data_IF_442580279308
#
_entry.id   IF_442580279308
#
_cell.length_a   1.000
_cell.length_b   1.000
_cell.length_c   1.000
_cell.angle_alpha   90.00
_cell.angle_beta   90.00
_cell.angle_gamma   90.00
#
_symmetry.space_group_name_H-M   'P 1'
#
loop_
_entity.id
_entity.type
_entity.pdbx_description
1 polymer ?
#
# COMPACT_ATOMS: atom_id res chain seq x y z
N UNK A 1 5.16 8.73 -21.23
CA UNK A 1 5.90 7.56 -21.66
C UNK A 1 7.23 7.00 -21.05
N UNK A 2 8.19 8.41 -20.65
CA UNK A 2 9.00 8.71 -20.30
C UNK A 2 9.71 7.72 -18.95
N UNK A 3 8.48 7.06 -17.75
CA UNK A 3 9.07 6.39 -16.62
C UNK A 3 9.43 5.12 -17.06
N UNK A 4 8.62 4.70 -18.29
CA UNK A 4 8.98 3.14 -18.38
C UNK A 4 10.37 2.71 -18.93
N UNK A 5 11.59 3.94 -19.59
CA UNK A 5 12.69 3.31 -19.87
C UNK A 5 13.69 3.48 -19.34
N UNK A 6 13.49 3.91 -18.27
CA UNK A 6 14.80 3.02 -17.41
C UNK A 6 14.98 2.29 -16.03
N UNK A 7 14.65 1.32 -16.56
CA UNK A 7 14.13 0.03 -15.91
C UNK A 7 15.03 -0.83 -16.67
N UNK A 8 16.08 -0.66 -17.69
CA UNK A 8 16.07 -1.95 -18.24
C UNK A 8 17.19 -2.32 -17.88
N UNK A 9 18.22 -1.04 -17.24
CA UNK A 9 19.79 -1.97 -16.81
C UNK A 9 19.99 -2.01 -15.32
N UNK A 10 19.15 -2.52 -14.99
CA UNK A 10 20.36 -3.09 -13.01
C UNK A 10 19.80 -4.50 -12.77
N UNK A 11 19.79 -5.47 -12.79
CA UNK A 11 19.14 -6.86 -12.66
C UNK A 11 20.14 -7.22 -11.14
N UNK A 12 19.21 -6.48 -10.36
CA UNK A 12 19.28 -6.96 -8.84
C UNK A 12 18.15 -6.44 -7.89
N UNK A 13 17.18 -5.67 -8.33
CA UNK A 13 16.40 -5.32 -7.21
C UNK A 13 14.78 -5.81 -7.57
N UNK A 14 14.53 -6.15 -6.86
CA UNK A 14 13.04 -6.37 -6.11
C UNK A 14 12.07 -5.33 -6.54
N UNK A 15 12.01 -4.90 -7.81
CA UNK A 15 11.08 -3.93 -8.45
C UNK A 15 9.44 -4.80 -8.59
N UNK A 16 8.78 -4.53 -7.69
CA UNK A 16 7.52 -4.63 -7.72
C UNK A 16 6.76 -3.92 -8.93
N UNK A 17 6.48 -4.49 -10.36
CA UNK A 17 6.20 -3.22 -11.36
C UNK A 17 4.94 -2.46 -11.02
N UNK A 18 4.63 -2.12 -10.02
CA UNK A 18 3.35 -1.24 -9.85
C UNK A 18 3.60 -0.54 -8.50
N UNK A 19 5.02 0.08 -8.08
CA UNK A 19 4.68 1.11 -7.02
C UNK A 19 4.77 2.72 -7.77
N UNK A 20 4.11 3.34 -7.32
CA UNK A 20 3.85 4.92 -7.34
C UNK A 20 5.58 5.35 -6.96
N UNK A 21 5.87 6.40 -7.57
CA UNK A 21 7.43 6.81 -7.44
C UNK A 21 7.39 7.67 -6.30
N UNK A 22 6.07 8.20 -5.69
CA UNK A 22 6.07 9.37 -4.63
C UNK A 22 4.88 8.42 -4.10
N UNK A 23 5.17 8.20 -2.70
CA UNK A 23 3.76 8.11 -1.88
C UNK A 23 3.64 8.37 -0.27
N UNK A 24 2.03 9.09 -0.17
CA UNK A 24 2.06 9.51 1.18
C UNK A 24 0.64 8.99 1.79
N UNK A 25 0.54 9.16 3.04
CA UNK A 25 0.02 8.72 3.80
C UNK A 25 -0.06 9.71 5.14
N UNK A 26 -1.30 9.65 5.94
CA UNK A 26 -1.34 10.25 7.09
C UNK A 26 -1.68 8.76 8.19
N UNK A 27 -0.91 8.93 8.99
CA UNK A 27 -0.65 7.27 10.00
C UNK A 27 -1.08 7.87 11.28
N UNK A 28 -0.88 6.75 12.21
CA UNK A 28 -1.46 6.20 13.47
C UNK A 28 -0.59 5.34 13.91
N UNK A 29 0.22 5.71 14.87
CA UNK A 29 1.52 4.49 15.16
C UNK A 29 0.67 3.28 15.75
N UNK A 30 -0.15 3.90 16.60
CA UNK A 30 -0.87 2.41 17.16
C UNK A 30 -1.58 1.44 16.23
N UNK A 31 -1.76 2.05 14.96
CA UNK A 31 -2.41 1.32 13.73
C UNK A 31 -1.70 0.74 13.40
N UNK A 32 -0.32 1.00 13.45
CA UNK A 32 1.05 0.53 12.66
C UNK A 32 2.18 -0.50 13.36
N UNK A 33 1.61 -1.76 14.17
CA UNK A 33 2.16 -2.98 15.10
C UNK A 33 3.59 -3.12 14.50
N UNK A 34 3.66 -3.05 12.41
CA UNK A 34 5.26 -3.43 12.56
C UNK A 34 5.72 -2.55 12.38
N UNK A 35 5.95 -1.10 11.90
CA UNK A 35 6.55 0.16 11.63
C UNK A 35 6.67 -0.46 13.39
N UNK A 36 6.32 -0.28 14.21
CA UNK A 36 6.82 0.05 16.19
C UNK A 36 7.77 -1.05 16.30
N UNK A 37 7.87 -2.46 15.69
CA UNK A 37 8.81 -3.19 16.01
C UNK A 37 9.84 -3.92 15.49
N UNK A 38 10.16 -3.77 13.99
CA UNK A 38 11.51 -4.17 13.12
C UNK A 38 12.05 -2.95 12.20
N UNK A 39 13.31 -2.66 12.24
CA UNK A 39 14.06 -2.18 11.95
C UNK A 39 13.81 -2.56 10.14
N UNK A 40 13.64 -1.84 9.06
CA UNK A 40 13.49 -1.47 7.98
C UNK A 40 14.50 -1.05 7.36
N UNK A 41 15.01 -1.11 6.37
CA UNK A 41 15.32 -0.14 4.78
C UNK A 41 14.60 -0.34 3.79
N UNK A 42 14.43 0.95 2.93
CA UNK A 42 14.23 0.84 1.66
C UNK A 42 14.40 1.90 0.66
N UNK A 43 14.52 1.31 -0.75
CA UNK A 43 15.49 2.21 -1.60
C UNK A 43 14.88 3.73 -1.70
N UNK A 44 13.36 4.00 -1.32
CA UNK A 44 12.99 5.18 -1.65
C UNK A 44 13.52 6.01 0.26
N UNK A 45 13.22 7.35 0.01
CA UNK A 45 13.66 8.20 0.91
C UNK A 45 12.48 8.05 1.71
N UNK A 46 12.62 8.27 3.07
CA UNK A 46 11.53 8.26 3.97
C UNK A 46 11.64 9.80 4.35
N UNK A 47 10.89 10.03 4.49
CA UNK A 47 9.82 11.88 4.87
C UNK A 47 8.88 11.71 6.11
N UNK A 48 9.00 11.73 7.36
CA UNK A 48 8.30 11.62 8.67
C UNK A 48 7.76 13.17 8.98
N UNK A 49 6.82 13.68 8.92
CA UNK A 49 6.18 14.81 9.65
C UNK A 49 4.77 14.71 10.66
N UNK A 50 5.58 15.08 12.07
CA UNK A 50 4.63 15.15 13.22
C UNK A 50 3.81 16.09 13.11
N UNK A 51 2.06 15.71 13.27
CA UNK A 51 0.85 16.27 13.00
C UNK A 51 0.64 16.54 14.44
N UNK A 52 0.69 15.70 15.28
CA UNK A 52 0.10 15.14 17.02
C UNK A 52 0.90 14.22 17.97
N UNK A 53 0.99 14.38 19.26
CA UNK A 53 2.06 13.47 19.87
C UNK A 53 3.24 13.09 19.56
N UNK A 54 3.99 11.88 20.13
CA UNK A 54 5.09 12.09 20.36
C UNK A 54 5.73 10.45 19.78
N UNK A 55 7.18 10.59 18.98
CA UNK A 55 7.19 9.26 18.74
C UNK A 55 9.02 9.28 18.56
N UNK A 56 9.17 8.16 18.60
CA UNK A 56 10.73 7.84 18.89
C UNK A 56 11.49 7.04 17.61
N UNK A 57 12.25 7.61 16.36
CA UNK A 57 12.34 7.20 15.51
C UNK A 57 14.08 6.33 15.98
N UNK A 58 14.74 5.20 16.04
CA UNK A 58 15.55 4.59 15.50
C UNK A 58 16.26 4.21 14.62
N UNK A 59 17.69 5.05 14.25
CA UNK A 59 18.44 5.21 12.85
C UNK A 59 19.79 4.58 13.39
N UNK A 60 20.05 3.56 13.00
CA UNK A 60 21.31 2.85 13.67
C UNK A 60 21.91 3.44 14.88
N UNK A 61 22.42 4.08 15.53
CA UNK A 61 22.68 3.78 17.17
C UNK A 61 22.49 4.99 17.42
N UNK A 62 21.04 5.87 16.63
CA UNK A 62 20.49 7.43 17.26
C UNK A 62 19.12 7.12 17.22
N UNK A 63 18.82 7.50 18.59
CA UNK A 63 17.02 7.56 18.91
C UNK A 63 17.06 8.72 19.11
N UNK A 64 16.25 9.48 18.47
CA UNK A 64 15.73 10.69 18.45
C UNK A 64 14.12 10.84 18.89
N UNK A 65 14.04 11.88 19.80
CA UNK A 65 12.56 11.77 20.27
C UNK A 65 11.79 12.85 18.95
N UNK A 66 10.82 12.57 18.50
CA UNK A 66 10.14 13.64 17.36
C UNK A 66 8.76 13.69 18.21
N UNK A 67 8.56 15.15 18.24
CA UNK A 67 7.24 15.78 18.78
C UNK A 67 6.25 16.81 17.52
N UNK A 68 5.23 17.22 18.02
CA UNK A 68 4.74 17.82 16.78
C UNK A 68 5.59 19.07 16.39
N UNK A 69 5.00 19.26 14.69
CA UNK A 69 6.23 19.91 14.06
C UNK A 69 7.00 19.82 13.34
N UNK A 70 7.98 18.45 13.90
CA UNK A 70 9.26 18.03 13.37
C UNK A 70 9.60 17.42 12.40
N UNK A 71 10.15 17.36 11.55
CA UNK A 71 10.23 16.63 10.53
C UNK A 71 11.65 15.70 10.53
N UNK A 72 11.88 14.77 9.87
CA UNK A 72 12.59 13.33 9.93
C UNK A 72 12.84 12.70 8.21
N UNK A 73 14.20 12.60 8.24
CA UNK A 73 14.35 12.61 6.23
C UNK A 73 15.48 11.41 6.70
N UNK A 74 15.24 10.24 6.16
CA UNK A 74 15.64 9.04 6.30
C UNK A 74 16.39 8.91 4.76
N UNK A 75 17.70 8.54 4.68
CA UNK A 75 17.84 8.07 3.21
C UNK A 75 17.35 6.74 2.97
N UNK A 76 17.84 6.55 1.41
CA UNK A 76 17.64 5.27 0.82
C UNK A 76 18.62 4.55 1.91
N UNK A 77 18.24 3.19 2.02
CA UNK A 77 18.69 1.79 2.47
C UNK A 77 19.37 2.38 3.48
N UNK A 78 18.80 3.14 4.78
CA UNK A 78 19.07 3.60 5.97
C UNK A 78 18.10 2.49 6.65
N UNK A 79 18.67 1.87 7.55
CA UNK A 79 17.71 1.10 8.68
C UNK A 79 17.46 1.53 9.53
N UNK A 80 16.24 1.90 9.72
CA UNK A 80 15.05 2.76 10.83
C UNK A 80 13.66 1.41 11.65
N UNK A 81 13.79 2.24 12.26
CA UNK A 81 12.16 1.53 12.96
C UNK A 81 11.44 2.93 13.59
N UNK A 82 10.62 2.92 13.43
CA UNK A 82 9.52 3.97 14.67
C UNK A 82 8.86 3.53 16.19
N UNK A 83 8.62 3.99 16.75
CA UNK A 83 7.58 3.48 18.35
C UNK A 83 7.13 4.77 18.78
N UNK A 84 6.06 4.24 19.48
CA UNK A 84 5.58 5.20 20.35
C UNK A 84 6.17 5.94 21.32
N UNK A 85 6.24 6.69 22.01
CA UNK A 85 7.29 7.90 22.98
C UNK A 85 6.07 7.18 24.39
N UNK A 86 6.36 6.79 25.46
CA UNK A 86 5.60 6.42 26.36
C UNK A 86 4.22 5.76 26.16
N UNK A 87 4.09 5.24 24.85
CA UNK A 87 2.80 4.71 24.66
C UNK A 87 2.11 5.78 24.58
N UNK A 88 1.92 6.44 24.46
CA UNK A 88 1.24 7.68 23.44
C UNK A 88 1.03 7.61 21.93
N UNK A 89 -0.07 7.57 21.86
CA UNK A 89 -0.24 7.95 20.25
C UNK A 89 0.28 9.08 19.42
N UNK A 90 0.40 8.73 17.96
CA UNK A 90 1.26 10.02 17.38
C UNK A 90 0.29 9.64 16.17
N UNK A 91 0.60 10.63 15.55
CA UNK A 91 -0.19 11.32 14.34
C UNK A 91 0.55 11.71 13.62
N UNK A 92 1.35 11.19 12.05
CA UNK A 92 2.37 11.68 11.23
C UNK A 92 2.01 11.43 9.68
N UNK A 93 2.84 12.28 8.99
CA UNK A 93 2.40 12.42 7.47
C UNK A 93 3.79 11.62 7.62
N UNK A 94 3.89 10.68 6.49
CA UNK A 94 4.90 9.60 5.85
C UNK A 94 4.86 9.69 4.54
N UNK A 95 5.83 10.12 4.24
CA UNK A 95 6.30 10.37 2.59
C UNK A 95 7.38 9.26 1.85
N UNK A 96 7.24 8.24 1.12
CA UNK A 96 8.14 7.78 0.41
C UNK A 96 8.86 8.19 -1.14
N UNK A 97 9.58 8.44 -1.25
CA UNK A 97 9.85 9.20 -2.67
C UNK A 97 11.23 8.62 -3.41
N UNK A 98 10.99 7.89 -4.36
CA UNK A 98 12.16 7.06 -5.25
C UNK A 98 13.12 8.14 -5.51
N UNK A 99 14.59 7.89 -5.38
CA UNK A 99 15.58 9.10 -5.79
C UNK A 99 15.25 9.49 -7.23
N UNK A 100 15.22 8.57 -8.12
CA UNK A 100 15.33 8.35 -9.77
C UNK A 100 14.07 9.80 -9.80
N UNK A 101 13.28 10.52 -9.38
CA UNK A 101 12.41 11.25 -9.86
C UNK A 101 13.12 12.49 -9.57
N UNK A 102 13.95 12.83 -8.41
CA UNK A 102 14.60 14.01 -8.29
C UNK A 102 15.16 14.29 -9.18
N UNK A 103 16.22 14.03 -10.24
CA UNK A 103 16.97 14.95 -11.11
C UNK A 103 17.33 13.76 -12.06
N UNK A 104 17.13 13.92 -13.58
CA UNK A 104 17.57 13.73 -14.86
C UNK A 104 19.41 14.33 -14.91
N UNK A 105 18.96 15.43 -14.12
CA UNK A 105 20.26 16.65 -14.22
C UNK A 105 21.50 15.51 -13.15
N UNK A 106 22.70 14.89 -14.55
CA UNK A 106 23.78 13.88 -13.84
C UNK A 106 24.50 15.10 -12.96
N UNK A 107 24.84 16.59 -13.06
CA UNK A 107 25.95 17.21 -12.24
C UNK A 107 25.39 17.02 -11.06
N UNK A 108 23.52 17.94 -10.77
CA UNK A 108 23.12 18.46 -9.89
C UNK A 108 23.29 17.46 -8.87
N UNK A 109 22.78 15.65 -9.77
CA UNK A 109 22.85 14.09 -9.30
C UNK A 109 23.99 14.41 -8.12
N UNK A 110 25.16 13.81 -8.99
CA UNK A 110 26.31 13.77 -8.13
C UNK A 110 26.65 14.45 -7.13
N UNK A 111 26.85 16.13 -7.17
CA UNK A 111 27.33 16.65 -6.81
C UNK A 111 26.42 16.96 -5.51
N UNK A 112 25.45 17.46 -5.58
CA UNK A 112 24.54 17.69 -4.97
C UNK A 112 23.34 16.20 -3.54
N UNK A 113 22.68 15.62 -4.83
CA UNK A 113 22.19 14.26 -4.38
C UNK A 113 22.72 13.13 -3.57
N UNK A 114 24.25 13.09 -4.36
CA UNK A 114 24.74 11.67 -3.74
C UNK A 114 25.64 12.14 -3.27
N UNK A 115 25.91 12.92 -2.52
CA UNK A 115 26.33 13.78 -1.62
C UNK A 115 25.75 14.35 -0.39
N UNK A 116 24.26 13.80 -0.59
CA UNK A 116 23.54 14.04 0.64
C UNK A 116 23.29 12.43 0.91
N UNK A 117 23.04 11.36 -0.06
CA UNK A 117 22.13 10.50 -0.06
C UNK A 117 22.94 9.15 0.29
N UNK A 118 24.31 8.80 -0.46
CA UNK A 118 25.67 8.13 -0.51
C UNK A 118 26.49 8.27 0.12
N UNK A 119 26.58 9.86 0.73
CA UNK A 119 27.49 9.88 1.70
C UNK A 119 27.31 8.67 2.75
N UNK A 120 27.91 7.98 3.15
CA UNK A 120 27.70 7.23 4.56
C UNK A 120 27.85 7.87 6.12
N UNK A 121 27.98 9.27 5.58
CA UNK A 121 28.06 9.58 6.84
C UNK A 121 26.54 10.61 7.55
N UNK A 122 26.13 10.42 6.56
CA UNK A 122 24.32 10.70 6.72
C UNK A 122 23.13 9.94 6.88
N UNK A 123 23.37 8.98 7.87
CA UNK A 123 22.09 8.26 7.44
C UNK A 123 20.58 8.81 7.70
N UNK A 124 20.73 9.92 8.22
CA UNK A 124 19.09 11.05 8.54
C UNK A 124 19.48 12.17 8.50
N UNK A 125 18.51 13.16 8.60
CA UNK A 125 18.34 14.54 8.56
C UNK A 125 17.13 14.87 9.55
N UNK A 126 17.41 15.40 10.92
CA UNK A 126 16.41 15.85 11.49
C UNK A 126 16.21 17.48 11.14
N UNK A 127 14.88 17.66 11.60
CA UNK A 127 14.52 19.50 11.30
C UNK A 127 13.69 19.65 12.81
N UNK A 128 13.58 20.26 13.18
CA UNK A 128 13.46 20.77 14.50
C UNK A 128 12.43 21.63 14.66
N UNK A 129 10.95 21.23 15.13
CA UNK A 129 9.87 22.48 14.88
C UNK A 129 10.33 23.93 15.42
N UNK A 130 11.06 24.11 16.30
CA UNK A 130 11.64 25.30 16.63
C UNK A 130 12.60 25.76 15.99
N UNK A 131 13.42 25.39 15.01
CA UNK A 131 14.53 25.39 13.77
C UNK A 131 13.50 26.50 13.16
N UNK A 132 14.31 27.49 12.68
CA UNK A 132 13.33 28.37 11.49
C UNK A 132 13.19 27.85 10.09
N UNK A 133 13.63 27.03 10.06
CA UNK A 133 13.08 25.73 8.34
C UNK A 133 11.94 24.70 9.20
N UNK A 134 11.87 24.44 10.60
CA UNK A 134 10.73 23.45 10.64
C UNK A 134 9.15 24.54 10.08
N UNK A 135 9.12 24.91 10.01
CA UNK A 135 7.94 25.42 10.10
C UNK A 135 7.31 25.69 8.69
N UNK A 136 8.61 25.82 7.91
CA UNK A 136 8.86 26.06 6.19
C UNK A 136 8.43 24.48 5.47
N UNK A 137 9.76 23.39 6.78
CA UNK A 137 9.37 22.16 5.92
C UNK A 137 8.33 21.55 6.19
N UNK A 138 7.33 22.15 7.68
CA UNK A 138 6.22 21.17 7.64
C UNK A 138 4.77 22.07 6.42
N UNK A 139 5.06 22.86 5.99
CA UNK A 139 4.55 22.97 5.15
C UNK A 139 4.54 22.95 4.07
N UNK A 140 5.92 22.75 3.46
CA UNK A 140 5.69 22.21 1.92
C UNK A 140 5.57 20.93 2.00
N UNK A 141 5.85 20.06 3.26
CA UNK A 141 5.43 18.59 2.93
C UNK A 141 4.15 18.53 3.23
N UNK A 142 3.48 18.98 3.67
CA UNK A 142 2.18 19.48 3.59
C UNK A 142 1.04 19.46 2.61
N UNK A 143 2.18 20.39 1.70
CA UNK A 143 1.67 20.74 0.45
C UNK A 143 1.88 19.69 -0.66
N UNK A 144 3.10 19.10 -0.76
CA UNK A 144 3.18 17.63 -1.16
C UNK A 144 2.10 16.38 -1.03
N UNK A 145 1.49 16.57 0.29
CA UNK A 145 0.32 15.87 0.69
C UNK A 145 -0.54 15.76 0.13
N UNK A 146 -1.16 17.11 -0.18
CA UNK A 146 -2.49 17.56 -0.32
C UNK A 146 -2.35 17.31 -1.98
N UNK A 147 -0.94 17.91 -2.73
CA UNK A 147 -1.09 17.53 -4.31
C UNK A 147 -1.18 16.15 -4.78
N UNK A 148 -0.43 15.12 -3.94
CA UNK A 148 -0.13 13.93 -4.00
C UNK A 148 -2.04 13.00 -3.92
N UNK A 149 -2.56 14.18 -2.91
CA UNK A 149 -3.90 13.42 -2.61
C UNK A 149 -5.05 13.63 -3.87
N UNK A 150 -5.09 14.84 -4.25
CA UNK A 150 -6.04 15.32 -5.32
C UNK A 150 -5.27 14.75 -6.68
N UNK A 151 -4.24 14.85 -6.85
CA UNK A 151 -3.66 14.26 -8.31
C UNK A 151 -4.02 15.41 -9.05
N UNK A 152 -3.98 16.94 -9.51
CA UNK A 152 -4.51 17.51 -10.69
C UNK A 152 -3.61 17.25 -11.79
N UNK A 153 -4.04 17.51 -12.77
CA UNK A 153 -3.03 17.68 -13.64
C UNK A 153 -1.95 18.04 -13.80
N UNK A 154 -0.17 17.37 -13.80
CA UNK A 154 0.82 17.71 -13.44
C UNK A 154 1.55 18.19 -12.44
N UNK A 155 0.68 17.46 -11.81
CA UNK A 155 0.96 17.73 -9.76
C UNK A 155 2.37 17.13 -9.38
N UNK A 156 2.98 15.79 -10.70
CA UNK A 156 4.15 15.45 -10.17
C UNK A 156 5.23 16.49 -10.26
N UNK A 157 5.17 17.47 -11.58
CA UNK A 157 6.30 18.56 -11.55
C UNK A 157 6.32 19.13 -10.17
N UNK A 158 4.84 19.74 -9.61
CA UNK A 158 4.63 20.91 -8.11
C UNK A 158 6.08 20.05 -7.36
N UNK A 159 5.35 18.46 -6.84
CA UNK A 159 6.12 17.83 -6.21
C UNK A 159 7.49 18.22 -6.01
N UNK A 160 8.01 17.14 -7.60
CA UNK A 160 9.22 17.49 -7.78
C UNK A 160 10.43 19.02 -7.04
N UNK A 161 9.48 20.12 -7.60
CA UNK A 161 9.69 21.75 -7.38
C UNK A 161 10.35 22.00 -6.06
N UNK A 162 9.17 21.42 -5.09
CA UNK A 162 8.88 21.56 -3.94
C UNK A 162 9.65 20.22 -3.03
N UNK A 163 10.40 19.43 -3.17
CA UNK A 163 10.99 18.23 -3.00
C UNK A 163 12.58 19.08 -3.39
N UNK A 164 12.58 19.99 -4.21
CA UNK A 164 13.85 20.39 -4.81
C UNK A 164 14.38 21.30 -3.23
N UNK A 165 13.03 22.04 -3.13
CA UNK A 165 13.26 23.88 -2.45
C UNK A 165 13.37 22.62 -1.13
N UNK A 166 12.84 21.38 -0.44
CA UNK A 166 12.93 20.74 0.84
C UNK A 166 14.87 20.55 0.85
N UNK A 167 15.02 20.15 -0.14
CA UNK A 167 16.30 19.58 -0.12
C UNK A 167 17.39 20.56 -0.10
N UNK A 168 17.01 21.68 -0.62
CA UNK A 168 18.22 22.71 -0.70
C UNK A 168 18.35 23.61 0.74
N UNK A 169 17.22 23.36 2.00
CA UNK A 169 17.13 23.55 3.22
C UNK A 169 17.86 22.67 3.63
N UNK A 170 17.12 20.97 3.73
CA UNK A 170 18.51 19.95 4.30
C UNK A 170 19.62 20.22 4.07
N UNK A 171 20.02 20.68 2.99
CA UNK A 171 21.66 20.74 2.96
C UNK A 171 22.49 22.01 3.53
N UNK A 172 21.52 23.06 3.45
CA UNK A 172 21.86 24.16 4.45
C UNK A 172 21.96 23.84 6.16
N UNK A 173 21.38 23.12 6.55
CA UNK A 173 21.65 22.44 7.58
C UNK A 173 22.51 21.42 8.35
N UNK A 174 23.83 21.17 6.90
CA UNK A 174 24.78 20.30 7.06
C UNK A 174 25.74 20.56 6.41
N UNK A 175 26.30 21.25 6.14
CA UNK A 175 28.00 21.66 5.84
C UNK A 175 28.70 20.55 6.58
N UNK A 176 28.97 19.69 5.50
CA UNK A 176 30.03 18.36 5.47
C UNK A 176 31.04 18.84 6.58
N UNK A 177 30.90 17.94 8.00
CA UNK A 177 32.00 17.67 8.97
C UNK A 177 32.69 16.50 8.34
N UNK A 178 33.91 16.91 8.30
CA UNK A 178 34.94 15.74 8.48
C UNK A 178 35.35 14.82 9.57
N UNK A 179 35.40 13.64 9.85
CA UNK A 179 35.92 13.04 11.21
C UNK A 179 34.89 11.73 11.86
N UNK A 180 34.46 10.88 11.47
CA UNK A 180 34.32 9.99 12.56
C UNK A 180 35.48 8.53 11.72
N UNK A 181 35.15 7.53 12.32
CA UNK A 181 35.84 6.28 12.03
C UNK A 181 35.19 5.25 11.46
N UNK A 182 34.52 5.79 9.89
CA UNK A 182 33.57 5.49 9.21
C UNK A 182 34.18 4.05 7.94
N UNK A 183 34.87 3.84 8.22
CA UNK A 183 35.52 2.50 7.64
C UNK A 183 35.25 1.40 8.07
N UNK A 184 35.18 0.98 9.47
CA UNK A 184 34.89 -0.04 10.12
C UNK A 184 33.28 -0.34 10.57
N UNK A 185 32.53 0.97 10.28
CA UNK A 185 31.47 0.70 10.21
C UNK A 185 30.94 0.98 9.07
N UNK A 186 30.83 1.40 8.13
CA UNK A 186 30.64 1.08 6.79
C UNK A 186 30.61 -0.47 6.63
N UNK A 187 31.59 -1.25 6.86
CA UNK A 187 32.22 -2.72 6.62
C UNK A 187 31.00 -3.91 7.03
N UNK A 188 30.71 -2.83 8.64
CA UNK A 188 29.65 -3.40 9.61
C UNK A 188 28.03 -3.78 9.32
N UNK A 189 27.36 -2.47 8.44
CA UNK A 189 26.50 -1.92 8.12
C UNK A 189 26.14 -2.60 6.82
N UNK A 190 27.19 -2.71 5.77
CA UNK A 190 27.07 -3.45 4.66
C UNK A 190 26.75 -4.95 4.68
N UNK A 191 27.72 -5.66 5.84
CA UNK A 191 27.74 -7.02 6.42
C UNK A 191 26.14 -7.34 6.78
N UNK A 192 25.67 -6.41 7.69
CA UNK A 192 24.26 -6.23 7.95
C UNK A 192 23.19 -6.08 7.01
N UNK A 193 23.57 -5.24 6.10
CA UNK A 193 22.36 -5.41 5.32
C UNK A 193 22.17 -6.51 4.19
N UNK A 194 23.42 -6.95 3.72
CA UNK A 194 23.70 -8.41 3.41
C UNK A 194 22.63 -9.19 4.34
N UNK A 195 22.83 -9.54 5.36
CA UNK A 195 22.32 -10.97 6.71
C UNK A 195 21.21 -10.61 6.58
N UNK A 196 20.09 -9.44 6.58
CA UNK A 196 18.93 -9.27 6.74
C UNK A 196 18.06 -9.38 5.19
N UNK A 197 18.60 -8.97 4.32
CA UNK A 197 18.34 -9.27 2.87
C UNK A 197 18.10 -10.72 2.42
N UNK A 198 19.34 -11.62 3.04
CA UNK A 198 19.67 -12.88 3.20
C UNK A 198 18.22 -13.75 4.03
N UNK A 199 18.15 -12.81 5.44
CA UNK A 199 16.99 -13.17 6.05
C UNK A 199 15.23 -12.95 5.42
N UNK A 200 15.34 -11.98 4.53
CA UNK A 200 14.17 -11.12 4.10
C UNK A 200 13.60 -12.57 2.57
N UNK A 201 14.69 -12.74 2.07
CA UNK A 201 14.55 -14.28 1.05
C UNK A 201 14.09 -14.85 1.59
N UNK A 202 14.62 -15.91 2.35
CA UNK A 202 15.00 -16.80 3.05
C UNK A 202 14.25 -17.24 3.86
N UNK A 203 13.65 -16.60 4.89
CA UNK A 203 12.53 -16.86 5.78
C UNK A 203 11.96 -17.86 6.54
N UNK A 204 11.39 -18.15 5.37
CA UNK A 204 9.99 -18.87 4.67
C UNK A 204 11.26 -20.62 5.55
N UNK A 205 12.30 -20.80 5.30
CA UNK A 205 13.49 -22.05 5.12
C UNK A 205 13.80 -22.06 6.43
N UNK A 206 14.78 -23.04 7.05
CA UNK A 206 15.21 -23.65 7.97
C UNK A 206 16.28 -22.75 8.13
N UNK A 207 16.40 -21.70 8.17
CA UNK A 207 17.76 -20.62 8.52
C UNK A 207 18.83 -20.90 9.46
N UNK A 208 20.37 -21.21 9.50
CA UNK A 208 20.80 -21.15 10.76
C UNK A 208 22.00 -20.42 11.07
N UNK A 209 21.93 -19.64 12.22
CA UNK A 209 23.78 -18.51 12.83
C UNK A 209 24.32 -18.63 11.86
N UNK A 210 24.76 -19.85 11.10
CA UNK A 210 26.22 -19.76 10.09
C UNK A 210 25.68 -19.30 8.99
N UNK A 211 24.51 -19.37 8.50
CA UNK A 211 24.31 -18.93 7.10
C UNK A 211 23.93 -17.51 6.94
N UNK A 212 23.08 -16.74 7.93
CA UNK A 212 23.32 -15.32 8.68
C UNK A 212 24.61 -14.68 8.39
N UNK A 213 25.33 -15.34 8.97
CA UNK A 213 26.96 -14.82 9.20
C UNK A 213 27.67 -15.08 7.52
N UNK A 214 27.25 -15.97 7.18
CA UNK A 214 28.06 -16.35 5.88
C UNK A 214 26.97 -15.00 4.92
N UNK A 215 26.44 -15.07 4.98
CA UNK A 215 25.79 -13.89 3.99
C UNK A 215 26.54 -12.16 3.83
N UNK A 216 26.66 -12.24 5.81
CA UNK A 216 27.28 -11.01 5.98
C UNK A 216 28.56 -11.10 5.33
N UNK A 217 29.46 -12.48 4.93
CA UNK A 217 30.48 -12.08 5.22
C UNK A 217 31.32 -12.25 6.71
N UNK A 218 30.76 -12.39 7.52
CA UNK A 218 31.11 -12.41 8.86
C UNK A 218 31.25 -13.22 9.89
N UNK A 219 32.07 -13.71 10.80
CA UNK A 219 32.35 -14.79 11.74
C UNK A 219 30.43 -14.71 12.63
N UNK A 220 30.01 -16.04 13.09
CA UNK A 220 28.88 -15.99 13.91
C UNK A 220 28.92 -14.93 15.33
N UNK A 221 30.53 -14.94 15.70
CA UNK A 221 30.69 -14.22 16.71
C UNK A 221 30.27 -12.45 16.24
N UNK A 222 31.18 -12.56 15.27
CA UNK A 222 30.73 -10.98 14.57
C UNK A 222 29.51 -10.55 14.33
N UNK A 223 28.49 -11.21 13.36
CA UNK A 223 27.45 -11.48 13.34
C UNK A 223 26.45 -10.72 14.25
N UNK A 224 26.59 -11.69 15.65
CA UNK A 224 26.25 -11.27 16.83
C UNK A 224 26.32 -10.10 17.50
N UNK A 225 27.81 -9.51 17.70
CA UNK A 225 27.87 -8.29 17.95
C UNK A 225 27.17 -7.36 17.06
N UNK A 226 27.29 -7.39 15.33
CA UNK A 226 26.78 -6.74 14.41
C UNK A 226 24.84 -6.28 15.02
N UNK A 227 24.37 -7.62 14.82
CA UNK A 227 22.99 -7.50 14.84
C UNK A 227 23.00 -6.82 16.76
N UNK A 228 23.59 -7.02 17.75
CA UNK A 228 23.58 -6.67 18.61
C UNK A 228 23.77 -5.10 18.87
N UNK A 229 24.32 -4.71 18.23
CA UNK A 229 25.08 -3.13 17.85
C UNK A 229 23.90 -2.38 17.51
N UNK A 230 23.08 -2.71 15.77
CA UNK A 230 22.70 -2.13 15.48
C UNK A 230 21.05 -2.37 15.33
N UNK A 231 20.49 -3.37 15.73
CA UNK A 231 19.25 -3.89 15.92
C UNK A 231 18.97 -4.41 17.55
N UNK A 232 19.65 -4.51 18.04
CA UNK A 232 19.74 -4.36 19.52
C UNK A 232 19.10 -5.85 20.08
N UNK A 233 19.06 -6.59 19.43
CA UNK A 233 19.04 -8.39 19.44
C UNK A 233 19.64 -8.86 18.66
N UNK A 234 19.62 -10.66 18.73
CA UNK A 234 20.30 -11.23 18.27
C UNK A 234 19.76 -11.77 16.81
N UNK A 235 20.55 -11.87 16.00
CA UNK A 235 20.11 -12.50 14.53
C UNK A 235 18.87 -13.60 14.42
N UNK A 236 18.69 -14.60 15.32
CA UNK A 236 18.07 -15.36 15.50
C UNK A 236 16.22 -14.97 16.25
N UNK A 237 16.86 -14.23 17.05
CA UNK A 237 15.38 -13.19 17.38
C UNK A 237 14.97 -12.55 16.36
N UNK A 238 15.85 -11.50 15.38
CA UNK A 238 15.43 -10.69 14.45
C UNK A 238 14.40 -11.97 13.27
N UNK A 239 14.69 -13.00 13.63
CA UNK A 239 14.48 -13.31 11.88
C UNK A 239 12.85 -14.02 12.70
N UNK A 240 13.31 -14.86 13.70
CA UNK A 240 11.55 -14.91 14.57
C UNK A 240 10.46 -13.65 14.92
N UNK A 241 11.11 -12.71 14.77
CA UNK A 241 10.31 -10.84 14.79
C UNK A 241 9.80 -11.15 12.82
N UNK A 242 10.66 -11.01 12.45
CA UNK A 242 10.44 -11.35 10.98
C UNK A 242 9.27 -12.20 10.67
N UNK A 243 9.54 -13.34 10.49
CA UNK A 243 8.23 -14.14 10.51
C UNK A 243 7.15 -14.07 10.90
N UNK A 244 6.86 -13.67 12.54
CA UNK A 244 6.21 -13.13 12.62
C UNK A 244 5.50 -12.06 12.10
N UNK A 245 5.74 -10.85 11.80
CA UNK A 245 5.83 -9.75 10.89
C UNK A 245 5.14 -10.48 9.76
N UNK A 246 5.68 -11.45 9.15
CA UNK A 246 5.29 -11.98 7.39
C UNK A 246 3.70 -12.70 7.88
N UNK A 247 3.47 -13.73 9.00
CA UNK A 247 2.72 -14.18 9.38
C UNK A 247 1.64 -13.17 9.99
N UNK A 248 1.10 -12.03 10.26
CA UNK A 248 0.91 -11.26 10.70
C UNK A 248 -0.08 -10.46 8.77
N UNK A 249 0.40 -10.48 8.37
CA UNK A 249 0.44 -10.02 7.06
C UNK A 249 -0.14 -11.01 6.04
N UNK A 250 0.09 -12.51 6.17
CA UNK A 250 -1.13 -13.43 5.92
C UNK A 250 -2.44 -13.93 6.82
N UNK A 251 -2.42 -13.69 8.07
CA UNK A 251 -3.64 -13.51 8.74
C UNK A 251 -4.24 -12.83 8.17
N UNK A 252 -3.85 -11.38 7.56
CA UNK A 252 -5.22 -10.58 7.38
C UNK A 252 -5.48 -10.74 6.23
N UNK A 253 -4.91 -11.14 4.77
CA UNK A 253 -5.05 -11.10 3.59
C UNK A 253 -5.18 -12.44 3.07
N UNK A 254 -5.53 -13.44 4.11
CA UNK A 254 -5.57 -14.79 3.23
C UNK A 254 -6.96 -15.34 4.91
N UNK A 255 -6.93 -16.22 3.29
CA UNK A 255 -8.16 -17.94 4.52
C UNK A 255 -7.34 -18.71 4.83
N UNK A 256 -5.76 -19.25 5.10
CA UNK A 256 -5.16 -20.10 5.00
C UNK A 256 -4.74 -20.56 6.55
N UNK A 257 -5.12 -21.54 6.87
CA UNK A 257 -4.98 -21.90 8.36
C UNK A 257 -3.99 -21.62 9.41
N UNK A 258 -3.92 -21.34 10.71
CA UNK A 258 -3.22 -20.93 11.35
C UNK A 258 -1.51 -21.95 11.48
N UNK A 259 -1.94 -23.23 10.89
CA UNK A 259 -0.92 -24.54 10.80
C UNK A 259 0.14 -24.38 9.56
N UNK A 260 -0.84 -23.71 8.13
CA UNK A 260 -0.29 -23.58 7.02
C UNK A 260 0.55 -22.15 7.24
N UNK A 261 -0.48 -21.34 8.07
CA UNK A 261 0.68 -20.01 7.77
C UNK A 261 1.80 -19.96 8.59
N UNK A 262 1.81 -20.98 9.57
CA UNK A 262 2.72 -20.79 10.66
C UNK A 262 3.95 -21.44 9.66
N UNK A 263 3.79 -22.43 8.85
CA UNK A 263 4.65 -23.56 8.19
C UNK A 263 5.50 -22.59 7.03
N UNK A 264 4.49 -21.67 6.81
CA UNK A 264 4.98 -20.65 5.20
C UNK A 264 5.69 -19.67 5.99
N UNK A 265 5.45 -19.35 7.03
CA UNK A 265 6.36 -18.33 7.58
C UNK A 265 8.01 -19.15 8.64
N UNK A 266 8.05 -20.72 8.51
CA UNK A 266 9.10 -21.04 8.88
C UNK A 266 8.89 -21.90 10.05
N UNK A 267 8.07 -21.87 10.73
CA UNK A 267 8.10 -22.57 12.18
C UNK A 267 8.22 -23.75 12.07
N UNK A 268 9.13 -24.95 12.68
CA UNK A 268 8.84 -25.73 12.98
C UNK A 268 7.48 -26.30 13.39
N UNK A 269 7.12 -25.50 14.45
CA UNK A 269 5.79 -26.44 14.90
C UNK A 269 4.40 -25.13 15.74
N UNK A 270 3.33 -25.95 14.85
CA UNK A 270 2.43 -24.32 15.10
C UNK A 270 1.88 -23.90 16.49
N UNK A 271 2.33 -24.73 17.84
CA UNK A 271 2.61 -24.25 19.03
C UNK A 271 3.95 -23.86 19.36
N UNK A 272 4.90 -23.64 18.81
CA UNK A 272 5.92 -22.96 18.82
C UNK A 272 5.29 -21.36 18.16
N UNK A 273 5.17 -21.37 16.80
CA UNK A 273 4.53 -20.12 16.50
C UNK A 273 3.81 -19.08 17.10
N UNK A 274 2.49 -20.22 17.66
CA UNK A 274 1.19 -19.71 19.03
C UNK A 274 2.13 -18.79 19.74
N UNK A 275 2.70 -19.54 20.65
CA UNK A 275 3.51 -19.54 21.53
C UNK A 275 4.24 -17.53 21.53
N UNK A 276 5.11 -17.47 20.52
CA UNK A 276 5.98 -16.60 20.22
C UNK A 276 5.03 -15.40 19.40
N UNK A 277 3.94 -15.52 19.08
CA UNK A 277 2.96 -14.56 18.67
C UNK A 277 2.40 -14.24 19.53
N UNK A 278 1.59 -15.03 20.26
CA UNK A 278 0.78 -14.13 21.89
C UNK A 278 1.90 -13.54 22.69
N UNK A 279 3.38 -14.17 22.68
CA UNK A 279 4.08 -13.44 23.36
C UNK A 279 4.53 -11.88 23.11
N UNK A 280 4.42 -11.64 21.40
CA UNK A 280 4.96 -10.70 20.97
C UNK A 280 3.77 -9.75 21.10
N UNK A 281 2.44 -9.64 20.77
CA UNK A 281 1.07 -8.99 20.35
C UNK A 281 0.09 -9.23 20.82
N UNK A 282 0.55 -10.34 22.48
CA UNK A 282 -0.73 -10.27 23.58
C UNK A 282 -1.95 -10.58 22.93
N UNK A 283 -2.07 -11.48 21.89
CA UNK A 283 -3.09 -12.08 21.12
C UNK A 283 -2.82 -13.31 20.40
N UNK A 284 -4.23 -14.64 20.44
CA UNK A 284 -3.35 -15.45 19.73
C UNK A 284 -3.54 -15.05 18.34
N UNK A 285 -3.02 -15.26 17.36
CA UNK A 285 -3.16 -15.49 16.10
C UNK A 285 -4.47 -15.80 15.13
N UNK A 286 -5.24 -16.83 15.98
CA UNK A 286 -6.62 -17.19 15.80
C UNK A 286 -7.78 -15.79 15.97
N UNK A 287 -7.25 -15.20 17.21
CA UNK A 287 -8.22 -13.92 17.65
C UNK A 287 -7.68 -13.16 16.50
N UNK A 288 -6.14 -12.52 15.90
CA UNK A 288 -5.79 -11.79 15.63
C UNK A 288 -6.31 -11.44 14.17
N UNK A 289 -6.51 -12.93 13.76
CA UNK A 289 -7.36 -13.30 12.17
C UNK A 289 -8.61 -12.63 12.32
N UNK A 290 -9.67 -13.24 13.43
CA UNK A 290 -10.46 -12.64 13.64
C UNK A 290 -10.93 -11.08 13.90
N UNK A 291 -10.20 -10.07 14.48
CA UNK A 291 -9.97 -9.08 14.25
C UNK A 291 -9.68 -8.23 13.51
N UNK A 292 -8.92 -8.67 12.48
CA UNK A 292 -8.64 -8.40 11.21
C UNK A 292 -9.64 -7.86 10.02
N UNK A 293 -10.59 -9.48 9.82
CA UNK A 293 -11.54 -9.41 9.39
C UNK A 293 -12.74 -8.65 9.82
N UNK A 294 -13.20 -8.36 11.31
CA UNK A 294 -14.07 -7.64 11.33
C UNK A 294 -13.54 -5.86 11.48
N UNK A 295 -12.36 -5.81 11.00
CA UNK A 295 -11.85 -4.21 10.36
C UNK A 295 -11.95 -4.05 9.24
N UNK A 296 -12.10 -4.98 8.15
CA UNK A 296 -12.74 -4.68 6.91
C UNK A 296 -13.85 -3.17 6.90
N UNK A 297 -13.40 -2.43 7.08
CA UNK A 297 -14.08 -1.16 6.42
C UNK A 297 -15.63 -1.25 7.55
N UNK A 298 -15.73 -0.41 8.34
CA UNK A 298 -17.13 0.58 8.67
C UNK A 298 -17.03 1.64 7.74
N UNK A 299 -17.71 1.81 6.36
CA UNK A 299 -17.14 2.96 5.39
C UNK A 299 -18.58 3.03 6.12
N UNK A 300 -18.69 4.10 6.86
CA UNK A 300 -19.87 4.64 7.05
C UNK A 300 -20.60 5.73 6.02
N UNK A 301 -20.93 5.01 5.02
CA UNK A 301 -22.20 5.12 3.84
C UNK A 301 -23.05 5.89 4.16
N UNK A 302 -23.88 7.43 3.55
CA UNK A 302 -25.07 7.29 3.81
C UNK A 302 -25.76 5.95 3.55
N UNK A 303 -26.92 5.34 3.95
CA UNK A 303 -27.69 4.76 3.53
C UNK A 303 -28.75 4.30 2.75
N UNK A 304 -28.85 3.14 2.04
CA UNK A 304 -30.09 3.53 0.78
C UNK A 304 -30.92 3.25 1.74
N UNK A 305 -32.17 3.92 2.00
CA UNK A 305 -33.17 3.85 2.56
C UNK A 305 -34.01 2.88 2.05
N UNK A 306 -34.60 1.63 2.06
CA UNK A 306 -35.85 0.63 1.58
C UNK A 306 -36.89 1.15 2.22
N UNK A 307 -37.94 0.89 1.11
CA UNK A 307 -39.58 1.78 1.55
C UNK A 307 -40.09 0.85 1.34
N UNK A 308 -41.54 0.07 1.43
CA UNK A 308 -42.08 -0.82 1.12
C UNK A 308 -43.44 -0.16 1.08
N UNK A 309 -43.88 -0.01 -0.55
CA UNK A 309 -44.93 0.59 -0.66
C UNK A 309 -46.62 -0.19 -0.98
N UNK A 310 -47.77 -0.08 -1.63
CA UNK A 310 -48.45 -0.86 -1.99
C UNK A 310 -47.92 -2.33 -2.96
N UNK A 311 -48.88 -3.37 -2.44
CA UNK A 311 -48.51 -4.97 -2.88
C UNK A 311 -47.27 -5.39 -2.53
N UNK A 312 -46.32 -5.50 -3.86
CA UNK A 312 -44.89 -5.87 -3.87
C UNK A 312 -44.06 -5.08 -4.26
N UNK A 313 -44.47 -3.95 -4.54
CA UNK A 313 -43.76 -2.88 -5.02
C UNK A 313 -42.61 -2.03 -3.66
N UNK A 314 -41.41 -2.06 -3.70
CA UNK A 314 -40.20 -1.71 -3.30
C UNK A 314 -39.38 -0.33 -3.94
N UNK A 315 -39.61 0.54 -2.82
CA UNK A 315 -38.26 1.99 -3.50
C UNK A 315 -36.86 1.51 -2.68
N UNK A 316 -36.14 1.85 -3.20
CA UNK A 316 -34.16 2.43 -2.60
C UNK A 316 -34.80 3.73 -2.78
N UNK A 317 -34.48 4.54 -1.58
CA UNK A 317 -34.05 5.89 -1.68
C UNK A 317 -32.75 6.47 -0.97
N UNK A 318 -32.13 7.46 -1.52
CA UNK A 318 -31.01 8.00 -1.71
C UNK A 318 -30.82 9.37 -1.28
N UNK A 319 -30.70 10.65 -0.23
CA UNK A 319 -31.12 11.50 0.21
C UNK A 319 -32.56 12.06 -0.49
N UNK A 320 -33.44 11.53 -0.02
CA UNK A 320 -35.11 12.03 0.43
C UNK A 320 -35.44 11.49 -1.47
N UNK A 321 -34.50 11.38 -1.92
CA UNK A 321 -34.88 10.98 -3.35
C UNK A 321 -35.04 9.65 -3.85
N UNK A 322 -36.15 9.16 -4.77
CA UNK A 322 -36.45 7.55 -5.00
C UNK A 322 -34.73 7.74 -6.16
N UNK A 323 -33.95 6.27 -6.33
CA UNK A 323 -32.90 6.01 -6.86
C UNK A 323 -33.44 4.94 -7.58
N UNK A 324 -34.33 4.04 -7.40
CA UNK A 324 -34.61 2.77 -7.82
C UNK A 324 -36.08 2.28 -7.59
N UNK A 325 -36.83 1.62 -8.60
CA UNK A 325 -38.10 1.16 -7.88
C UNK A 325 -38.36 -0.30 -7.94
N UNK A 326 -38.90 -1.20 -6.81
CA UNK A 326 -38.51 -3.20 -7.94
C UNK A 326 -39.77 -3.37 -7.22
N UNK A 327 -40.34 -4.07 -8.15
CA UNK A 327 -41.68 -4.84 -8.05
C UNK A 327 -41.32 -6.70 -8.46
N UNK A 328 -42.00 -7.76 -8.26
CA UNK A 328 -42.48 -9.10 -8.62
C UNK A 328 -43.37 -8.89 -9.59
N UNK A 329 -43.16 -10.31 -10.25
CA UNK A 329 -44.29 -9.84 -11.53
C UNK A 329 -45.56 -11.17 -10.66
N UNK A 330 -46.73 -10.41 -11.27
CA UNK A 330 -47.79 -10.50 -11.19
C UNK A 330 -48.16 -12.22 -11.22
N UNK A 331 -49.14 -13.20 -11.15
CA UNK A 331 -49.58 -14.22 -11.67
C UNK A 331 -49.31 -14.31 -13.25
N UNK A 332 -49.60 -13.34 -13.66
CA UNK A 332 -50.08 -13.37 -15.26
C UNK A 332 -48.86 -12.83 -15.48
N UNK A 333 -47.52 -13.11 -15.00
CA UNK A 333 -46.08 -12.31 -15.50
C UNK A 333 -46.14 -10.69 -15.51
N UNK A 334 -47.30 -10.29 -15.35
CA UNK A 334 -46.62 -8.02 -15.69
C UNK A 334 -45.93 -8.30 -14.39
N UNK A 335 -45.02 -7.17 -14.81
CA UNK A 335 -44.50 -6.44 -14.34
C UNK A 335 -44.35 -4.59 -14.54
N UNK A 336 -44.37 -4.18 -13.25
CA UNK A 336 -44.08 -2.32 -13.32
C UNK A 336 -42.74 -2.04 -13.15
N UNK A 337 -41.88 -2.80 -12.52
CA UNK A 337 -40.75 -2.62 -12.57
C UNK A 337 -39.83 -3.48 -12.85
N UNK A 338 -38.35 -3.73 -12.22
CA UNK A 338 -37.49 -4.74 -12.68
C UNK A 338 -37.26 -5.14 -11.11
N UNK A 339 -37.14 -6.73 -11.28
CA UNK A 339 -37.36 -7.33 -10.13
C UNK A 339 -35.72 -7.15 -9.11
N UNK A 340 -35.22 -7.56 -8.08
CA UNK A 340 -34.82 -7.37 -7.21
C UNK A 340 -33.25 -7.84 -7.75
N UNK A 341 -33.55 -9.18 -8.14
CA UNK A 341 -32.42 -9.72 -9.55
C UNK A 341 -31.74 -8.54 -10.54
N UNK A 342 -32.62 -8.57 -11.45
CA UNK A 342 -32.67 -7.87 -12.29
C UNK A 342 -31.77 -6.43 -11.85
N UNK A 343 -31.58 -5.82 -10.67
CA UNK A 343 -31.26 -4.85 -10.06
C UNK A 343 -30.08 -5.23 -9.70
N UNK A 344 -29.53 -6.37 -9.27
CA UNK A 344 -28.61 -7.24 -8.80
C UNK A 344 -27.56 -6.47 -10.03
N UNK A 345 -27.91 -7.46 -10.86
CA UNK A 345 -27.54 -7.44 -12.26
C UNK A 345 -26.83 -6.47 -12.99
N UNK A 346 -27.76 -5.44 -12.81
CA UNK A 346 -27.35 -3.97 -13.36
C UNK A 346 -26.70 -3.41 -12.22
N UNK A 347 -26.30 -3.62 -11.17
CA UNK A 347 -25.51 -3.03 -10.34
C UNK A 347 -24.15 -3.68 -10.67
N UNK A 348 -23.58 -4.42 -11.20
CA UNK A 348 -22.71 -5.41 -12.25
C UNK A 348 -22.19 -4.72 -13.08
N UNK A 349 -23.43 -4.01 -14.02
CA UNK A 349 -22.79 -3.59 -15.07
C UNK A 349 -22.06 -1.92 -14.96
N UNK A 350 -23.44 -1.12 -14.09
CA UNK A 350 -22.78 -0.16 -13.55
C UNK A 350 -21.51 -0.45 -12.81
N UNK A 351 -21.04 -1.26 -11.96
CA UNK A 351 -19.59 -0.76 -11.64
C UNK A 351 -18.87 -1.32 -12.65
N UNK A 352 -18.81 -1.88 -13.44
CA UNK A 352 -17.78 -2.42 -15.11
C UNK A 352 -17.61 -1.05 -15.93
N UNK A 353 -19.14 -0.28 -16.05
CA UNK A 353 -18.76 1.10 -16.82
C UNK A 353 -18.07 1.75 -15.88
N UNK A 354 -18.07 2.05 -14.83
CA UNK A 354 -17.40 2.70 -13.69
C UNK A 354 -16.09 2.81 -13.62
N UNK A 355 -15.43 1.40 -14.17
CA UNK A 355 -14.36 0.76 -14.36
C UNK A 355 -13.83 0.61 -15.26
N UNK A 356 -14.33 1.18 -17.03
CA UNK A 356 -14.18 1.06 -17.92
C UNK A 356 -14.41 3.02 -18.30
N UNK A 357 -14.69 3.63 -17.57
CA UNK A 357 -14.89 4.90 -17.31
C UNK A 357 -13.85 5.75 -17.26
N UNK A 358 -13.12 5.49 -15.88
CA UNK A 358 -11.73 5.42 -15.35
C UNK A 358 -10.69 5.15 -16.31
N UNK A 359 -10.48 4.20 -16.92
CA UNK A 359 -9.16 3.15 -17.84
C UNK A 359 -9.65 4.24 -19.00
N UNK A 360 -10.64 4.70 -19.47
CA UNK A 360 -10.51 5.82 -20.80
C UNK A 360 -10.50 7.12 -20.57
N UNK A 361 -10.56 7.80 -19.23
CA UNK A 361 -10.33 8.78 -18.66
C UNK A 361 -8.70 9.01 -18.99
N UNK A 362 -8.36 8.02 -17.90
CA UNK A 362 -6.81 7.92 -17.76
C UNK A 362 -5.80 8.27 -19.27
N UNK A 363 -7.12 7.47 -20.51
CA UNK A 363 -6.43 7.85 -21.99
C UNK A 363 -6.95 8.85 -22.52
N UNK A 364 -7.36 9.71 -21.97
CA UNK A 364 -8.05 10.78 -23.02
C UNK A 364 -8.74 10.38 -23.64
N UNK A 365 -9.97 9.63 -23.68
CA UNK A 365 -10.93 9.02 -24.47
C UNK A 365 -12.44 9.18 -23.75
N UNK A 366 -13.78 10.07 -24.84
CA UNK A 366 -15.01 10.31 -23.69
C UNK A 366 -15.51 8.85 -24.48
N UNK A 367 -16.51 8.53 -23.53
CA UNK A 367 -17.10 7.60 -23.90
C UNK A 367 -18.66 7.90 -23.29
N UNK A 368 -19.11 9.28 -24.00
CA UNK A 368 -20.61 9.55 -23.66
C UNK A 368 -21.24 8.85 -24.37
N UNK A 369 -22.64 8.66 -23.60
CA UNK A 369 -23.07 7.56 -24.74
C UNK A 369 -23.01 6.26 -24.32
N UNK A 370 -21.78 5.77 -24.00
CA UNK A 370 -21.46 4.27 -23.74
C UNK A 370 -23.02 4.07 -22.79
N UNK A 371 -23.48 2.45 -23.36
CA UNK A 371 -24.67 1.50 -21.99
C UNK A 371 -24.46 0.35 -22.30
N UNK A 372 -25.06 -0.28 -21.07
CA UNK A 372 -24.92 -1.79 -21.20
C UNK A 372 -26.79 -2.49 -21.09
N UNK A 373 -26.49 -3.06 -21.57
CA UNK A 373 -27.63 -4.19 -22.17
C UNK A 373 -27.33 -5.54 -20.84
N UNK A 374 -28.38 -5.62 -19.57
CA UNK A 374 -28.32 -6.91 -18.76
C UNK A 374 -29.53 -8.05 -19.22
N UNK A 375 -29.12 -9.18 -19.14
CA UNK A 375 -30.25 -10.10 -19.11
C UNK A 375 -29.32 -11.25 -18.34
N UNK A 376 -30.58 -12.22 -17.87
CA UNK A 376 -29.82 -13.47 -16.48
C UNK A 376 -30.52 -14.12 -16.63
N UNK A 377 -30.30 -15.51 -16.30
CA UNK A 377 -31.19 -16.61 -16.12
C UNK A 377 -31.46 -16.84 -14.81
N UNK A 378 -32.37 -17.18 -14.59
CA UNK A 378 -32.62 -17.91 -12.70
C UNK A 378 -32.52 -19.66 -12.73
N UNK A 379 -32.45 -20.47 -11.72
CA UNK A 379 -31.87 -21.53 -11.79
C UNK A 379 -33.40 -22.28 -10.52
N UNK A 380 -34.45 -22.04 -11.20
CA UNK A 380 -35.72 -22.62 -10.56
C UNK A 380 -35.75 -23.53 -9.18
N UNK A 381 -34.62 -25.05 -9.54
CA UNK A 381 -34.64 -25.91 -8.68
C UNK A 381 -33.66 -25.39 -7.25
N UNK A 382 -33.03 -24.58 -7.48
CA UNK A 382 -31.91 -23.78 -6.50
C UNK A 382 -32.23 -22.39 -6.18
N UNK A 383 -33.43 -22.06 -6.52
CA UNK A 383 -34.17 -20.56 -6.20
C UNK A 383 -33.15 -19.61 -6.33
N UNK A 384 -32.36 -19.16 -7.02
CA UNK A 384 -31.38 -18.27 -7.39
C UNK A 384 -30.60 -17.96 -9.01
N UNK A 385 -30.15 -17.50 -9.08
CA UNK A 385 -29.33 -16.66 -10.54
C UNK A 385 -28.49 -17.72 -10.84
N UNK A 386 -28.13 -18.30 -12.04
CA UNK A 386 -27.39 -19.11 -12.74
C UNK A 386 -26.42 -18.55 -13.38
N UNK A 387 -26.51 -17.54 -14.41
CA UNK A 387 -26.24 -17.26 -15.66
C UNK A 387 -26.24 -15.32 -15.64
N UNK A 388 -25.42 -14.52 -15.86
CA UNK A 388 -25.88 -13.28 -15.92
C UNK A 388 -24.99 -12.77 -17.52
N UNK A 389 -25.70 -12.18 -18.34
CA UNK A 389 -25.23 -11.55 -19.37
C UNK A 389 -25.35 -10.15 -19.35
N UNK A 390 -23.84 -9.22 -20.24
CA UNK A 390 -24.12 -7.86 -19.85
C UNK A 390 -23.82 -7.60 -21.28
N UNK A 391 -24.03 -7.10 -22.00
CA UNK A 391 -23.67 -6.45 -23.41
C UNK A 391 -23.05 -5.14 -23.10
N UNK A 392 -21.85 -4.50 -23.23
CA UNK A 392 -21.81 -3.52 -23.36
C UNK A 392 -21.35 -2.70 -25.02
N UNK A 393 -21.92 -1.54 -25.05
CA UNK A 393 -21.73 -0.99 -26.57
C UNK A 393 -21.48 0.45 -25.98
N UNK A 394 -19.95 0.56 -26.49
CA UNK A 394 -19.16 1.64 -26.35
C UNK A 394 -18.58 2.64 -28.01
N UNK A 395 -18.14 3.30 -27.96
CA UNK A 395 -17.29 4.13 -28.92
C UNK A 395 -16.93 3.34 -30.49
N UNK A 396 -17.20 3.35 -31.38
CA UNK A 396 -16.13 2.54 -32.32
C UNK A 396 -14.56 3.50 -32.00
N UNK A 397 -14.32 4.79 -31.87
CA UNK A 397 -13.56 5.58 -31.73
C UNK A 397 -12.52 4.95 -30.93
N UNK A 398 -12.93 4.35 -29.70
CA UNK A 398 -11.79 3.47 -28.87
C UNK A 398 -10.69 2.71 -29.94
N UNK A 399 -9.76 3.08 -29.87
CA UNK A 399 -8.54 2.42 -30.19
C UNK A 399 -8.22 0.47 -29.75
N UNK A 400 -7.80 -0.24 -30.73
CA UNK A 400 -8.01 -1.61 -30.66
C UNK A 400 -7.37 -1.94 -29.28
N UNK A 401 -5.82 -1.01 -29.17
CA UNK A 401 -5.08 -1.79 -28.00
C UNK A 401 -5.80 -1.46 -26.56
N UNK A 402 -6.44 -0.55 -26.74
CA UNK A 402 -7.36 0.18 -25.40
C UNK A 402 -8.20 -0.76 -24.98
N UNK A 403 -9.05 -1.07 -25.92
CA UNK A 403 -10.07 -2.48 -26.15
C UNK A 403 -9.63 -3.55 -25.43
N UNK A 404 -8.63 -4.27 -25.81
CA UNK A 404 -8.15 -5.32 -24.94
C UNK A 404 -8.08 -4.87 -23.22
N UNK A 405 -7.25 -3.83 -23.10
CA UNK A 405 -7.08 -3.20 -21.55
C UNK A 405 -8.22 -3.12 -20.64
N UNK A 406 -9.43 -2.48 -21.37
CA UNK A 406 -10.65 -2.25 -20.90
C UNK A 406 -11.43 -3.68 -20.64
N UNK A 407 -11.42 -4.50 -21.09
CA UNK A 407 -11.97 -5.57 -20.72
C UNK A 407 -11.17 -6.47 -19.64
N UNK A 408 -9.83 -6.19 -20.05
CA UNK A 408 -9.30 -6.48 -19.13
C UNK A 408 -9.52 -6.20 -17.55
N UNK A 409 -9.77 -5.05 -17.58
CA UNK A 409 -9.78 -3.77 -16.39
C UNK A 409 -10.79 -4.46 -15.80
N UNK A 410 -12.07 -4.40 -16.44
CA UNK A 410 -13.57 -4.99 -15.74
C UNK A 410 -13.30 -6.34 -15.57
N UNK A 411 -12.83 -7.44 -15.53
CA UNK A 411 -12.56 -8.68 -15.05
C UNK A 411 -11.39 -8.53 -13.55
N UNK A 412 -11.01 -7.42 -13.96
CA UNK A 412 -9.76 -7.71 -12.60
C UNK A 412 -10.07 -6.58 -11.83
N UNK A 413 -10.92 -5.49 -11.75
CA UNK A 413 -11.24 -4.26 -10.97
C UNK A 413 -12.55 -4.35 -10.55
N UNK A 414 -13.66 -5.00 -11.42
CA UNK A 414 -15.06 -4.71 -10.72
C UNK A 414 -15.20 -5.14 -9.66
N UNK A 415 -15.32 -4.63 -8.86
CA UNK A 415 -15.65 -5.13 -7.11
C UNK A 415 -16.89 -5.13 -7.02
N UNK A 416 -17.79 -5.19 -7.61
CA UNK A 416 -19.56 -5.34 -7.28
C UNK A 416 -19.52 -7.06 -7.98
N UNK A 417 -19.27 -7.35 -9.40
CA UNK A 417 -18.33 -8.63 -10.15
C UNK A 417 -18.37 -9.20 -8.83
N UNK A 418 -16.82 -9.42 -8.14
CA UNK A 418 -16.23 -10.19 -7.85
C UNK A 418 -16.70 -9.88 -6.62
N UNK A 419 -17.97 -9.41 -5.98
CA UNK A 419 -18.50 -9.40 -4.69
C UNK A 419 -19.56 -10.84 -4.83
N UNK A 420 -20.25 -11.44 -6.28
CA UNK A 420 -20.67 -12.58 -6.32
C UNK A 420 -20.63 -13.61 -6.50
N UNK A 421 -21.31 -14.81 -6.26
CA UNK A 421 -20.36 -16.06 -5.61
C UNK A 421 -19.76 -16.73 -7.04
N UNK A 422 -18.33 -17.33 -6.53
CA UNK A 422 -17.51 -17.49 -7.76
C UNK A 422 -18.15 -18.64 -8.71
N UNK A 423 -19.34 -19.51 -8.43
CA UNK A 423 -19.87 -20.40 -9.84
C UNK A 423 -20.48 -19.78 -10.33
N UNK A 424 -21.33 -18.89 -9.87
CA UNK A 424 -21.97 -18.00 -11.28
C UNK A 424 -21.10 -17.64 -12.33
N UNK A 425 -21.75 -17.92 -13.66
CA UNK A 425 -21.50 -18.28 -14.96
C UNK A 425 -21.53 -16.64 -15.38
N UNK A 426 -20.95 -15.82 -16.00
CA UNK A 426 -20.80 -13.98 -16.37
C UNK A 426 -20.39 -14.42 -18.05
N UNK A 427 -20.94 -13.94 -18.59
CA UNK A 427 -20.75 -13.63 -20.26
C UNK A 427 -21.04 -11.90 -20.13
N UNK A 428 -19.64 -11.37 -20.60
CA UNK A 428 -19.67 -10.14 -21.01
C UNK A 428 -19.44 -10.22 -22.24
N UNK A 429 -19.79 -8.94 -22.87
CA UNK A 429 -19.50 -8.95 -24.33
C UNK A 429 -19.29 -7.45 -24.79
N UNK A 430 -18.59 -7.40 -25.38
CA UNK A 430 -17.83 -5.83 -25.61
C UNK A 430 -18.20 -5.06 -27.41
N UNK A 431 -19.20 -4.28 -27.83
CA UNK A 431 -19.30 -3.96 -28.97
C UNK A 431 -18.82 -2.56 -29.22
N UNK A 432 -18.29 -2.09 -29.76
CA UNK A 432 -17.13 -0.82 -30.39
C UNK A 432 -18.50 -0.37 -31.71
N UNK A 433 -19.98 -0.37 -31.46
CA UNK A 433 -20.68 0.13 -32.83
C UNK A 433 -21.24 1.23 -32.17
N UNK A 434 -20.84 2.18 -31.00
CA UNK A 434 -21.58 3.91 -31.15
C UNK A 434 -20.41 4.75 -32.16
N UNK A 435 -21.14 5.31 -32.70
CA UNK A 435 -20.62 6.71 -33.68
C UNK A 435 -20.65 7.54 -32.59
N UNK A 436 -19.72 8.70 -31.85
CA UNK A 436 -19.21 9.60 -31.61
C UNK A 436 -18.57 10.39 -32.35
#
# INVERSE_FOLDING_TARGET
>A
MIANNFVKNNSSSNFSKNKSAIYSSIETINLQPGLQKLSHWQDDMEILFILTGEMEIFCGMNVTKLTKGDSFIVNPQVMHRVAPHKGNDCRFLRLWIHPAILTGNNTIRTKLLLSLMEDNRRDFFYIPHDHELGEKAGKILMHIYELNSVKSPAYELEIIGLLHILLSKVYALSPAEKDRNIVLDNINMESQKRMISFINANYGEKIKLNEIAKAGNVSRSKCCVIFKKYMQQSPIEYLNDYRLEMSCMLLRKTNDSILDISSTCGFTTQSYFTKMFTQKYNITPRAFKLKAKKEEVEMKTPPIKIVKKNGYKIEGMFDKKTIFTTDLPDENGNKQAPTPGQLAVASIACCALSVITLVTEEKGLNIDGAYAETSQNYDKARNRLSKIFIKFHLPSSIPENIRMQLEKAVEEECTVSRSFRPDMLRDMKYFYDISN
#
